data_IF_752945079544
#
_entry.id   IF_752945079544
#
_cell.length_a   1.000
_cell.length_b   1.000
_cell.length_c   1.000
_cell.angle_alpha   90.00
_cell.angle_beta   90.00
_cell.angle_gamma   90.00
#
_symmetry.space_group_name_H-M   'P 1'
#
loop_
_entity.id
_entity.type
_entity.pdbx_description
1 polymer ?
#
# COMPACT_ATOMS: atom_id res chain seq x y z
N UNK A 1 -37.30 -4.07 53.19
CA UNK A 1 -37.38 -4.67 51.55
C UNK A 1 -35.93 -3.50 51.03
N UNK A 2 -34.74 -4.86 50.77
CA UNK A 2 -33.91 -4.54 50.14
C UNK A 2 -33.87 -4.86 48.59
N UNK A 3 -34.10 -4.05 47.64
CA UNK A 3 -34.17 -4.77 46.18
C UNK A 3 -32.67 -5.43 45.67
N UNK A 4 -32.39 -6.74 45.46
CA UNK A 4 -31.41 -7.24 45.13
C UNK A 4 -30.90 -6.61 43.80
N UNK A 5 -29.49 -6.32 43.80
CA UNK A 5 -28.96 -5.41 42.24
C UNK A 5 -28.27 -6.96 41.62
N UNK A 6 -29.36 -6.88 40.42
CA UNK A 6 -28.90 -7.54 38.97
C UNK A 6 -27.61 -7.36 38.32
N UNK A 7 -26.67 -8.33 38.56
CA UNK A 7 -25.45 -8.14 37.62
C UNK A 7 -25.69 -8.24 36.53
N UNK A 8 -25.74 -7.74 35.26
CA UNK A 8 -25.20 -7.95 33.63
C UNK A 8 -24.15 -8.15 33.19
N UNK A 9 -23.90 -9.55 33.34
CA UNK A 9 -22.43 -9.86 32.75
C UNK A 9 -22.45 -10.14 31.52
N UNK A 10 -21.96 -9.25 30.71
CA UNK A 10 -22.18 -8.73 29.02
C UNK A 10 -20.58 -9.35 28.75
N UNK A 11 -20.49 -10.47 28.35
CA UNK A 11 -19.17 -10.96 27.93
C UNK A 11 -19.52 -11.21 26.18
N UNK A 12 -18.89 -10.02 25.62
CA UNK A 12 -18.33 -9.85 24.42
C UNK A 12 -16.99 -10.71 23.97
N UNK A 13 -17.23 -11.73 23.66
CA UNK A 13 -16.31 -12.89 22.95
C UNK A 13 -16.03 -11.90 21.29
N UNK A 14 -15.05 -11.29 21.07
CA UNK A 14 -14.61 -11.06 20.01
C UNK A 14 -13.96 -12.29 19.34
N UNK A 15 -14.54 -13.32 18.67
CA UNK A 15 -13.46 -13.85 18.02
C UNK A 15 -13.35 -13.09 16.62
N UNK A 16 -12.00 -12.78 17.11
CA UNK A 16 -11.00 -12.38 16.30
C UNK A 16 -10.68 -13.36 14.83
N UNK A 17 -11.74 -13.57 13.71
CA UNK A 17 -11.33 -14.72 12.84
C UNK A 17 -10.33 -13.96 12.09
N UNK A 18 -9.12 -14.38 11.82
CA UNK A 18 -7.96 -13.94 10.84
C UNK A 18 -8.92 -14.45 9.49
N UNK A 19 -9.12 -14.10 8.95
CA UNK A 19 -9.50 -14.21 7.31
C UNK A 19 -8.01 -14.28 6.80
N UNK A 20 -7.24 -15.64 6.99
CA UNK A 20 -5.98 -15.89 5.74
C UNK A 20 -6.45 -14.88 4.51
N UNK A 21 -6.44 -14.28 4.41
CA UNK A 21 -6.44 -13.35 3.08
C UNK A 21 -5.59 -14.92 1.96
N UNK A 22 -6.31 -15.42 1.00
CA UNK A 22 -5.56 -16.61 -0.13
C UNK A 22 -4.56 -15.75 -0.83
N UNK A 23 -3.03 -15.65 -0.26
CA UNK A 23 -2.66 -14.98 -1.04
C UNK A 23 -1.96 -15.57 -2.52
N UNK A 24 -2.84 -15.06 -3.78
CA UNK A 24 -2.44 -15.62 -4.89
C UNK A 24 -1.42 -14.99 -5.37
N UNK A 25 -0.06 -15.90 -5.41
CA UNK A 25 1.41 -15.55 -5.81
C UNK A 25 1.26 -14.55 -6.95
N UNK A 26 2.03 -13.54 -6.83
CA UNK A 26 2.20 -12.35 -7.40
C UNK A 26 3.05 -13.24 -9.02
N UNK A 27 2.26 -12.70 -9.72
CA UNK A 27 2.94 -13.29 -11.25
C UNK A 27 4.45 -13.10 -11.81
N UNK A 28 5.24 -13.42 -12.11
CA UNK A 28 6.29 -12.84 -12.83
C UNK A 28 6.66 -11.62 -13.08
N UNK A 29 5.73 -11.42 -14.18
CA UNK A 29 5.63 -10.08 -15.06
C UNK A 29 4.74 -8.88 -13.97
N UNK A 30 4.22 -8.89 -13.10
CA UNK A 30 3.93 -8.34 -12.47
C UNK A 30 5.21 -7.86 -11.50
N UNK A 31 6.04 -8.80 -10.60
CA UNK A 31 7.22 -8.13 -9.75
C UNK A 31 8.19 -7.86 -11.17
N UNK A 32 8.13 -8.09 -12.08
CA UNK A 32 9.01 -7.06 -12.64
C UNK A 32 8.88 -6.14 -13.32
N UNK A 33 7.61 -5.62 -13.77
CA UNK A 33 6.93 -4.34 -13.75
C UNK A 33 7.42 -3.48 -12.39
N UNK A 34 7.12 -4.24 -11.23
CA UNK A 34 7.05 -3.31 -9.96
C UNK A 34 8.40 -2.72 -9.69
N UNK A 35 9.71 -4.21 -10.28
CA UNK A 35 11.39 -3.81 -10.20
C UNK A 35 11.59 -2.78 -11.24
N UNK A 36 11.52 -2.49 -12.29
CA UNK A 36 11.48 -1.91 -13.45
C UNK A 36 11.29 -0.18 -12.91
N UNK A 37 10.01 -0.19 -11.72
CA UNK A 37 9.27 0.91 -11.58
C UNK A 37 10.27 1.22 -9.83
N UNK A 38 10.83 0.28 -9.35
CA UNK A 38 11.11 0.49 -7.91
C UNK A 38 10.67 0.71 -6.74
N UNK A 39 9.57 -0.34 -7.24
CA UNK A 39 8.62 -0.23 -6.46
C UNK A 39 7.61 -1.28 -5.71
N UNK A 40 7.40 -1.46 -4.59
CA UNK A 40 6.87 -2.83 -3.80
C UNK A 40 5.86 -3.34 -4.40
N UNK A 41 6.17 -4.55 -5.01
CA UNK A 41 4.71 -5.40 -5.80
C UNK A 41 3.35 -6.06 -5.15
N UNK A 42 4.09 -6.15 -3.62
CA UNK A 42 2.96 -6.26 -2.72
C UNK A 42 2.19 -5.11 -2.21
N UNK A 43 2.81 -3.38 -2.60
CA UNK A 43 1.99 -2.75 -2.22
C UNK A 43 1.32 -1.84 -3.05
N UNK A 44 1.97 -2.39 -4.39
CA UNK A 44 1.35 -1.54 -5.49
C UNK A 44 0.58 -2.57 -6.74
N UNK A 45 -0.38 -2.48 -6.63
CA UNK A 45 -1.10 -3.81 -8.45
C UNK A 45 -0.90 -3.24 -9.64
N UNK A 46 -0.99 -4.33 -10.37
CA UNK A 46 -0.50 -4.05 -11.86
C UNK A 46 -1.04 -2.65 -12.32
N UNK A 47 -2.58 -2.57 -11.90
CA UNK A 47 -2.89 -1.37 -12.00
C UNK A 47 -2.46 0.24 -11.72
N UNK A 48 -2.22 0.20 -10.53
CA UNK A 48 -1.15 0.99 -9.77
C UNK A 48 0.05 1.57 -10.64
N UNK A 49 0.68 0.44 -10.83
CA UNK A 49 2.21 0.65 -11.63
C UNK A 49 1.81 1.31 -12.99
N UNK A 50 0.95 0.36 -13.71
CA UNK A 50 0.20 0.90 -15.04
C UNK A 50 0.00 2.57 -15.28
N UNK A 51 -0.76 2.76 -14.24
CA UNK A 51 -1.00 4.27 -13.99
C UNK A 51 0.10 5.39 -13.67
N UNK A 52 0.93 4.92 -12.64
CA UNK A 52 2.17 5.96 -12.33
C UNK A 52 3.13 6.04 -13.76
N UNK A 53 3.29 4.77 -14.33
CA UNK A 53 3.96 4.15 -15.84
C UNK A 53 3.57 5.41 -16.59
N UNK A 54 2.23 6.28 -16.76
CA UNK A 54 1.66 6.68 -17.69
C UNK A 54 1.46 8.03 -17.18
N UNK A 55 2.00 8.53 -16.26
CA UNK A 55 2.48 10.27 -15.85
C UNK A 55 3.38 10.39 -17.14
N UNK A 56 3.38 11.59 -17.32
CA UNK A 56 4.47 12.04 -18.24
C UNK A 56 6.00 12.40 -17.30
N UNK A 57 5.60 12.94 -16.46
CA UNK A 57 6.98 13.91 -15.87
C UNK A 57 7.18 13.08 -14.23
N UNK A 58 8.13 13.09 -13.64
CA UNK A 58 9.24 12.69 -12.44
C UNK A 58 8.16 13.12 -11.68
N UNK A 59 7.51 14.27 -11.42
CA UNK A 59 6.94 15.18 -10.35
C UNK A 59 5.40 14.37 -10.36
N UNK A 60 4.54 14.31 -11.36
CA UNK A 60 3.66 13.74 -11.54
C UNK A 60 3.68 12.37 -11.46
N UNK A 61 4.23 11.28 -11.88
CA UNK A 61 4.67 10.18 -11.21
C UNK A 61 4.45 9.82 -9.38
N UNK A 62 5.24 11.02 -8.72
CA UNK A 62 5.19 10.77 -7.36
C UNK A 62 4.02 11.62 -6.69
N UNK A 63 3.52 12.62 -7.97
CA UNK A 63 2.43 12.64 -7.11
C UNK A 63 0.76 11.93 -7.26
N UNK A 64 1.02 10.86 -8.04
CA UNK A 64 0.21 9.42 -8.64
C UNK A 64 0.79 8.48 -7.19
N UNK A 65 2.06 8.16 -7.27
CA UNK A 65 2.28 7.43 -6.50
C UNK A 65 2.05 7.61 -4.97
N UNK A 66 1.87 9.05 -4.25
CA UNK A 66 1.71 9.72 -2.86
C UNK A 66 -0.32 9.81 -2.56
N UNK A 67 -0.51 9.52 -3.70
CA UNK A 67 -2.17 9.65 -4.49
C UNK A 67 -2.38 8.13 -3.78
N UNK A 68 -2.12 7.74 -5.00
CA UNK A 68 -2.39 5.68 -4.41
C UNK A 68 -1.94 5.79 -3.22
N UNK A 69 -0.89 5.74 -2.32
CA UNK A 69 -1.07 5.38 -1.10
C UNK A 69 -1.74 6.04 -0.11
N UNK A 70 -1.71 7.58 -0.05
CA UNK A 70 -2.81 7.80 0.65
C UNK A 70 -4.35 6.75 0.51
N UNK A 71 -4.26 6.79 -0.60
CA UNK A 71 -6.09 5.72 -0.63
C UNK A 71 -5.95 4.58 -0.24
N UNK A 72 -4.44 3.96 -0.28
CA UNK A 72 -4.72 2.70 0.19
C UNK A 72 -4.94 2.82 2.12
N UNK A 73 -3.94 3.59 2.60
CA UNK A 73 -3.67 3.92 4.16
C UNK A 73 -5.30 3.64 4.37
N UNK A 74 -5.98 5.31 4.02
CA UNK A 74 -7.11 5.24 4.17
C UNK A 74 -8.36 3.88 4.12
N UNK A 75 -7.83 2.74 3.20
CA UNK A 75 -8.52 1.84 3.49
C UNK A 75 -7.92 0.57 3.97
N UNK A 76 -7.18 1.01 4.82
CA UNK A 76 -6.29 0.28 5.94
C UNK A 76 -5.54 -0.80 5.52
N UNK A 77 -4.79 -0.13 4.15
CA UNK A 77 -3.70 -1.48 3.74
C UNK A 77 -2.65 -1.70 3.86
N UNK A 78 -1.63 -2.63 3.82
CA UNK A 78 -0.45 -2.48 4.19
C UNK A 78 0.16 -2.04 3.44
N UNK A 79 0.97 -0.65 4.07
CA UNK A 79 1.71 0.04 3.28
C UNK A 79 3.03 0.26 3.57
N UNK A 80 3.47 -0.47 4.38
CA UNK A 80 5.09 -0.50 4.45
C UNK A 80 5.85 -0.53 3.55
N UNK A 81 7.19 0.04 3.66
CA UNK A 81 8.19 -0.22 2.67
C UNK A 81 7.40 -0.50 1.18
N UNK A 82 6.98 0.87 0.42
CA UNK A 82 5.92 0.68 -0.90
C UNK A 82 7.35 0.63 -1.73
N UNK A 83 8.63 0.68 -1.81
CA UNK A 83 9.80 0.99 -2.00
C UNK A 83 10.61 -0.22 -2.30
N UNK A 84 10.84 -1.15 -3.34
CA UNK A 84 12.28 -2.02 -3.23
C UNK A 84 13.39 -2.22 -2.53
N UNK A 85 13.98 -1.01 -2.64
CA UNK A 85 14.88 -0.26 -1.64
C UNK A 85 14.33 0.81 -1.25
N UNK A 86 15.59 1.19 0.04
CA UNK A 86 15.65 2.53 0.69
C UNK A 86 16.08 3.79 0.08
N UNK A 87 17.08 3.38 -1.26
CA UNK A 87 17.17 4.58 -2.34
C UNK A 87 16.01 4.49 -3.48
N UNK A 88 15.55 5.71 -2.86
CA UNK A 88 14.57 6.37 -3.96
C UNK A 88 14.86 6.39 -5.24
N UNK A 89 14.99 5.91 -6.22
CA UNK A 89 15.45 5.73 -7.69
C UNK A 89 13.51 6.02 -7.91
N UNK A 90 13.37 7.32 -8.26
CA UNK A 90 12.52 7.82 -8.64
C UNK A 90 11.84 6.70 -10.06
N UNK A 91 10.43 6.62 -10.25
CA UNK A 91 9.97 5.54 -11.21
C UNK A 91 10.65 5.64 -12.52
N UNK A 92 10.76 4.87 -13.31
CA UNK A 92 11.43 4.84 -14.44
C UNK A 92 12.87 5.44 -14.67
N UNK A 93 13.78 5.66 -13.65
CA UNK A 93 15.10 6.11 -13.72
C UNK A 93 15.39 7.48 -13.21
N UNK A 94 14.15 7.84 -13.02
CA UNK A 94 14.36 9.50 -13.21
C UNK A 94 15.35 9.94 -12.37
N UNK A 95 16.43 10.43 -12.70
CA UNK A 95 17.48 11.50 -11.77
C UNK A 95 17.31 12.24 -11.81
N UNK A 96 17.28 12.43 -10.75
CA UNK A 96 17.26 14.32 -9.69
C UNK A 96 18.06 14.77 -10.58
N UNK A 97 18.48 15.30 -11.69
CA UNK A 97 19.30 16.24 -12.45
C UNK A 97 18.78 17.21 -11.35
N UNK A 98 19.88 17.43 -10.48
CA UNK A 98 19.29 19.51 -9.85
C UNK A 98 19.94 20.19 -10.62
N UNK A 99 19.05 20.72 -11.91
CA UNK A 99 18.93 21.74 -12.73
C UNK A 99 18.00 22.04 -12.89
N UNK A 100 16.74 21.92 -12.34
CA UNK A 100 15.90 22.98 -11.63
C UNK A 100 16.32 24.01 -10.46
N UNK A 101 16.75 24.43 -10.51
CA UNK A 101 17.50 25.86 -9.67
C UNK A 101 16.67 26.53 -8.50
#
# INVERSE_FOLDING_TARGET
>A
MFRKLALVALFFSVATGSALADSKPLSPGHVQEAAIMGLNPHVFSRMDIAQIAAETTCRDQRERMRYILQKKEKAGEEISNPFTSSRWLTPGGCRVTGKDR
#
